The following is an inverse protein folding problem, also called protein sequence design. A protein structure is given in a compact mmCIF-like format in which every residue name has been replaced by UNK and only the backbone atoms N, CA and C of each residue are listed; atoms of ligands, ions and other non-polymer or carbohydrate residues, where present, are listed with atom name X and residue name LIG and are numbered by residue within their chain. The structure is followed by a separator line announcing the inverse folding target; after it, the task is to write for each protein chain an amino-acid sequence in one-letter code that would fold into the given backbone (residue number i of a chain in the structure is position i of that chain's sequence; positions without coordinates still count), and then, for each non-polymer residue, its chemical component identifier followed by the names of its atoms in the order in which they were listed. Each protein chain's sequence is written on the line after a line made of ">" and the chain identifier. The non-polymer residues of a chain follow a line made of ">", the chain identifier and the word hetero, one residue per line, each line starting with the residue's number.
data_IF_622759490292
#
_entry.id   IF_622759490292
#
_cell.length_a   1.000
_cell.length_b   1.000
_cell.length_c   1.000
_cell.angle_alpha   90.00
_cell.angle_beta   90.00
_cell.angle_gamma   90.00
#
_symmetry.space_group_name_H-M   'P 1'
#
loop_
_entity.id
_entity.type
_entity.pdbx_description
1 polymer ?
#
# COMPACT_ATOMS: atom_id res chain seq x y z
N UNK A 1 5.82 13.76 -21.73
CA UNK A 1 6.16 12.26 -21.30
C UNK A 1 4.97 12.52 -19.81
N UNK A 2 4.09 11.33 -19.35
CA UNK A 2 3.56 11.64 -17.85
C UNK A 2 4.01 10.47 -16.90
N UNK A 3 4.52 10.76 -15.48
CA UNK A 3 4.44 10.21 -14.80
C UNK A 3 3.73 9.24 -14.13
N UNK A 4 3.72 7.90 -13.91
CA UNK A 4 2.97 7.28 -13.25
C UNK A 4 2.72 6.19 -12.19
N UNK A 5 2.65 7.39 -11.22
CA UNK A 5 2.66 6.22 -9.60
C UNK A 5 1.51 5.60 -9.07
N UNK A 6 2.40 4.66 -8.84
CA UNK A 6 0.55 3.29 -8.19
C UNK A 6 0.89 3.06 -6.94
N UNK A 7 0.02 3.20 -5.82
CA UNK A 7 -0.14 2.75 -4.95
C UNK A 7 -0.79 0.99 -4.22
N UNK A 8 -0.29 0.18 -4.20
CA UNK A 8 -0.47 -1.06 -4.86
C UNK A 8 -0.97 -1.98 -3.46
N UNK A 9 -1.67 -3.01 -2.86
CA UNK A 9 -1.89 -3.33 -2.06
C UNK A 9 -1.17 -4.75 -2.56
N UNK A 10 -0.46 -5.71 -1.54
CA UNK A 10 -0.33 -6.91 -1.61
C UNK A 10 -0.98 -7.47 -0.49
N UNK A 11 -1.72 -8.36 -0.52
CA UNK A 11 -2.32 -9.17 -0.08
C UNK A 11 -1.44 -9.85 1.44
N UNK A 12 -2.52 -10.36 1.90
CA UNK A 12 -1.51 -11.25 3.53
C UNK A 12 -1.60 -12.72 3.19
N UNK A 13 -0.96 -13.34 3.12
CA UNK A 13 -0.12 -14.63 2.74
C UNK A 13 -0.95 -15.68 3.76
N UNK A 14 -1.35 -15.45 4.42
CA UNK A 14 -2.19 -15.89 6.24
C UNK A 14 -3.63 -15.84 5.41
N UNK A 15 -4.43 -15.03 4.99
CA UNK A 15 -5.55 -14.68 4.46
C UNK A 15 -6.71 -15.83 4.05
N UNK A 16 -5.46 -16.91 3.28
CA UNK A 16 -5.81 -18.26 2.58
C UNK A 16 -6.62 -17.90 1.65
N UNK A 17 -7.18 -16.96 1.66
CA UNK A 17 -9.17 -16.85 1.01
C UNK A 17 -9.22 -17.10 -0.38
N UNK A 18 -7.81 -16.79 -1.26
CA UNK A 18 -7.75 -17.21 -2.65
C UNK A 18 -6.51 -18.08 -3.26
N UNK A 19 -6.41 -18.99 -3.43
CA UNK A 19 -5.04 -19.85 -3.77
C UNK A 19 -5.04 -19.57 -5.15
N UNK A 20 -5.20 -18.43 -6.00
CA UNK A 20 -4.69 -18.21 -7.43
C UNK A 20 -4.17 -17.15 -6.96
N UNK A 21 -4.07 -16.45 -5.64
CA UNK A 21 -3.52 -15.06 -5.46
C UNK A 21 -2.25 -15.16 -6.00
N UNK A 22 -1.18 -16.00 -5.21
CA UNK A 22 0.41 -15.85 -6.19
C UNK A 22 0.59 -15.48 -7.20
N UNK A 23 -0.32 -16.41 -8.38
CA UNK A 23 -0.25 -16.28 -10.34
C UNK A 23 -0.89 -14.72 -10.43
N UNK A 24 -2.08 -14.27 -9.60
CA UNK A 24 -2.72 -12.55 -10.19
C UNK A 24 -1.31 -11.91 -9.40
N UNK A 25 -0.47 -11.84 -8.35
CA UNK A 25 0.32 -10.75 -7.98
C UNK A 25 1.33 -11.15 -8.99
N UNK A 26 1.67 -12.24 -8.96
CA UNK A 26 3.10 -11.89 -10.17
C UNK A 26 3.15 -11.70 -11.39
N UNK A 27 1.92 -12.16 -12.10
CA UNK A 27 1.48 -11.36 -13.55
C UNK A 27 1.20 -9.54 -13.14
N UNK A 28 0.58 -9.17 -11.98
CA UNK A 28 0.44 -7.56 -12.08
C UNK A 28 1.77 -7.32 -11.54
N UNK A 29 2.47 -7.73 -10.62
CA UNK A 29 3.87 -7.70 -10.62
C UNK A 29 4.59 -6.85 -11.82
N UNK A 30 4.56 -8.06 -12.94
CA UNK A 30 4.93 -7.59 -14.23
C UNK A 30 5.06 -6.26 -14.83
N UNK A 31 3.44 -6.26 -14.76
CA UNK A 31 3.18 -4.70 -15.33
C UNK A 31 3.29 -3.65 -14.67
N UNK A 32 3.53 -3.77 -13.34
CA UNK A 32 4.27 -2.65 -12.47
C UNK A 32 5.66 -2.64 -12.88
N UNK A 33 6.37 -3.65 -12.97
CA UNK A 33 8.01 -3.18 -13.71
C UNK A 33 8.38 -2.67 -14.60
N UNK A 34 7.20 -2.82 -15.57
CA UNK A 34 7.20 -2.16 -17.14
C UNK A 34 6.83 -1.08 -17.39
N UNK A 35 5.88 -0.21 -16.69
CA UNK A 35 5.02 0.52 -16.94
C UNK A 35 4.66 1.99 -16.01
N UNK A 36 5.15 1.32 -14.35
CA UNK A 36 5.34 2.58 -12.99
C UNK A 36 6.68 3.36 -13.35
N UNK A 37 6.52 4.33 -13.13
CA UNK A 37 7.48 5.30 -12.75
C UNK A 37 7.90 4.89 -10.86
N UNK A 38 7.07 5.06 -10.12
CA UNK A 38 6.92 4.78 -8.78
C UNK A 38 5.70 3.58 -8.38
N UNK A 39 6.14 2.86 -7.72
CA UNK A 39 5.30 2.24 -6.38
C UNK A 39 5.52 1.61 -5.39
N UNK A 40 4.38 2.20 -5.03
CA UNK A 40 4.32 2.45 -3.39
C UNK A 40 3.58 1.04 -3.03
N UNK A 41 4.13 0.18 -2.53
CA UNK A 41 4.20 -1.02 -1.46
C UNK A 41 2.96 -1.21 -0.55
N UNK A 42 1.66 -1.22 -0.42
CA UNK A 42 0.74 -1.13 0.78
C UNK A 42 0.71 -2.88 1.08
N UNK A 43 1.82 -3.06 2.07
CA UNK A 43 1.57 -5.00 2.76
C UNK A 43 0.35 -4.64 3.89
N UNK A 44 -0.72 -5.58 2.92
CA UNK A 44 -1.61 -6.25 4.03
C UNK A 44 -1.43 -6.53 5.53
N UNK A 45 -0.45 -7.69 5.07
CA UNK A 45 0.30 -8.45 6.55
C UNK A 45 0.72 -7.32 7.15
N UNK A 46 1.80 -6.50 6.96
CA UNK A 46 2.57 -5.56 7.69
C UNK A 46 1.02 -4.45 8.85
N UNK A 47 0.15 -4.19 7.50
CA UNK A 47 -0.48 -2.94 8.42
C UNK A 47 -1.82 -3.82 9.31
N UNK A 48 -1.93 -4.88 9.14
CA UNK A 48 -2.69 -5.67 10.26
C UNK A 48 -2.26 -6.03 11.26
N UNK A 49 -0.53 -6.67 11.23
CA UNK A 49 -0.17 -6.57 12.62
C UNK A 49 0.43 -4.76 13.58
N UNK A 50 0.75 -4.25 12.29
CA UNK A 50 0.65 -2.48 13.01
C UNK A 50 -0.83 -2.67 13.31
N UNK A 51 -2.10 -2.36 13.51
CA UNK A 51 -3.38 -2.55 13.74
C UNK A 51 -3.63 -3.36 15.35
N UNK A 52 -2.99 -4.63 15.18
CA UNK A 52 -2.87 -5.39 16.65
C UNK A 52 -1.93 -4.82 17.07
N UNK A 53 -0.47 -4.58 17.35
CA UNK A 53 0.41 -4.22 18.23
C UNK A 53 0.34 -2.96 18.49
N UNK A 54 -0.18 -1.89 18.28
CA UNK A 54 -0.09 -0.37 18.00
C UNK A 54 -1.58 -0.02 18.28
N UNK A 55 -2.64 -0.73 17.77
CA UNK A 55 -3.84 -0.20 17.96
C UNK A 55 -4.71 -0.90 19.11
N UNK A 56 -4.33 -2.10 19.32
CA UNK A 56 -4.55 -3.08 20.27
C UNK A 56 -5.86 -3.80 19.93
N UNK A 57 -6.24 -3.94 18.60
CA UNK A 57 -7.28 -4.33 17.86
C UNK A 57 -7.08 -5.98 17.92
N UNK A 58 -7.96 -6.87 17.94
CA UNK A 58 -7.18 -8.37 17.75
C UNK A 58 -7.72 -8.67 16.20
N UNK A 59 -8.74 -7.93 15.57
CA UNK A 59 -9.14 -8.57 13.94
C UNK A 59 -9.22 -7.22 13.49
N UNK A 60 -8.03 -6.63 12.63
CA UNK A 60 -7.95 -5.09 11.75
C UNK A 60 -9.29 -5.19 10.86
N UNK A 61 -10.13 -4.47 10.83
CA UNK A 61 -11.05 -4.09 9.95
C UNK A 61 -10.80 -3.66 8.70
N UNK A 62 -11.48 -3.88 7.01
CA UNK A 62 -11.21 -2.90 6.00
C UNK A 62 -10.90 -1.90 6.27
N UNK A 63 -11.80 -0.91 6.67
CA UNK A 63 -11.92 0.69 7.38
C UNK A 63 -11.07 0.86 8.33
N UNK A 64 -10.46 -0.30 9.30
CA UNK A 64 -8.92 0.78 9.97
C UNK A 64 -8.00 0.74 9.34
N UNK A 65 -7.85 -0.40 8.21
CA UNK A 65 -6.66 -1.06 7.74
C UNK A 65 -6.39 0.28 6.82
N UNK A 66 -7.86 0.95 6.02
CA UNK A 66 -7.76 1.87 4.89
C UNK A 66 -7.70 2.87 5.66
N UNK A 67 -7.79 3.21 7.14
CA UNK A 67 -7.82 5.15 7.77
C UNK A 67 -5.47 5.05 7.78
N UNK A 68 -5.52 3.83 7.86
CA UNK A 68 -3.55 3.83 7.69
C UNK A 68 -2.94 3.88 6.29
N UNK A 69 -3.88 3.32 5.61
CA UNK A 69 -3.36 3.49 4.04
C UNK A 69 -3.67 5.29 3.95
N UNK A 70 -4.79 5.69 4.02
CA UNK A 70 -5.11 7.09 3.78
C UNK A 70 -4.11 8.18 4.34
N UNK A 71 -3.93 7.81 5.36
CA UNK A 71 -2.59 8.37 6.06
C UNK A 71 -0.81 8.22 5.67
N UNK A 72 -1.02 6.98 5.38
CA UNK A 72 0.69 7.26 4.40
C UNK A 72 0.43 7.81 2.84
N UNK A 73 -1.19 7.91 2.20
CA UNK A 73 -1.04 8.14 1.00
C UNK A 73 -1.28 10.30 0.71
N UNK A 74 -1.59 10.41 2.02
CA UNK A 74 -1.43 11.77 1.98
C UNK A 74 0.15 12.50 2.65
N UNK A 75 0.43 11.16 3.36
CA UNK A 75 1.91 11.74 3.96
C UNK A 75 2.79 12.03 2.32
N UNK A 76 2.71 10.89 2.09
CA UNK A 76 3.44 10.59 0.69
C UNK A 76 3.51 11.45 -0.75
N UNK A 77 2.25 12.37 -0.73
CA UNK A 77 2.02 13.29 -1.48
C UNK A 77 1.73 14.97 -1.05
N UNK A 78 2.46 14.96 0.42
CA UNK A 78 2.49 16.09 1.00
C UNK A 78 3.37 17.31 0.51
N UNK A 79 4.51 17.01 0.07
CA UNK A 79 5.33 17.61 -0.56
C UNK A 79 4.93 17.96 -2.09
N UNK A 80 3.66 17.56 -2.91
CA UNK A 80 2.87 17.75 -3.83
C UNK A 80 2.05 19.06 -3.42
N UNK A 81 1.41 18.79 -2.12
CA UNK A 81 -0.01 19.50 -1.93
C UNK A 81 0.48 20.68 -1.42
N UNK A 82 1.86 20.68 -0.75
CA UNK A 82 1.89 22.03 0.87
C UNK A 82 3.25 22.51 0.15
N UNK A 83 3.85 24.01 -0.04
CA UNK A 83 5.27 24.22 -0.32
C UNK A 83 5.96 23.62 0.74
N UNK A 84 7.29 23.42 0.10
CA UNK A 84 8.19 22.11 0.96
C UNK A 84 9.52 23.18 1.09
N UNK A 85 9.68 23.25 1.80
CA UNK A 85 11.37 23.62 1.94
C UNK A 85 12.68 22.63 1.54
N UNK A 86 12.03 21.33 1.14
CA UNK A 86 13.37 20.63 1.11
C UNK A 86 14.02 20.10 -0.45
N UNK A 87 13.63 21.41 -1.24
CA UNK A 87 13.59 21.57 -2.62
C UNK A 87 14.24 22.71 -2.66
N UNK A 88 15.46 23.62 -2.18
CA UNK A 88 15.73 24.91 -2.26
C UNK A 88 17.05 24.19 -2.58
#
# INVERSE_FOLDING_TARGET
>A
KKLNQTYTSFPDADSRDVVVQPYNSLLSMKRLTNHADSVIVLDNAALNKICQDRLHVQVASFAQTNQLVSTVMSASTQTLRYPGYMNN
#
